data_IF_378847549414
#
_entry.id   IF_378847549414
#
_cell.length_a   1.000
_cell.length_b   1.000
_cell.length_c   1.000
_cell.angle_alpha   90.00
_cell.angle_beta   90.00
_cell.angle_gamma   90.00
#
_symmetry.space_group_name_H-M   'P 1'
#
loop_
_entity.id
_entity.type
_entity.pdbx_description
1 polymer ?
#
# COMPACT_ATOMS: atom_id res chain seq x y z
N UNK A 1 40.58 -71.38 78.72
CA UNK A 1 40.42 -72.82 78.93
C UNK A 1 39.49 -72.88 77.37
N UNK A 2 39.97 -73.64 76.04
CA UNK A 2 39.46 -74.67 75.83
C UNK A 2 38.46 -74.39 74.86
N UNK A 3 38.11 -74.56 73.54
CA UNK A 3 38.67 -75.45 72.62
C UNK A 3 38.30 -74.99 70.92
N UNK A 4 39.08 -75.01 69.96
CA UNK A 4 39.05 -75.82 68.97
C UNK A 4 37.71 -76.50 68.35
N UNK A 5 37.45 -76.16 66.97
CA UNK A 5 37.03 -76.68 65.67
C UNK A 5 36.57 -75.76 64.79
N UNK A 6 37.57 -76.95 63.87
CA UNK A 6 37.87 -77.34 62.29
C UNK A 6 36.90 -77.39 60.98
N UNK A 7 37.13 -77.07 60.76
CA UNK A 7 37.07 -77.49 59.10
C UNK A 7 35.30 -77.31 58.13
N UNK A 8 34.94 -77.05 57.51
CA UNK A 8 35.18 -77.34 55.63
C UNK A 8 35.36 -76.33 54.87
N UNK A 9 36.08 -76.36 54.08
CA UNK A 9 36.02 -75.70 52.22
C UNK A 9 35.35 -76.73 51.62
N UNK A 10 34.16 -75.39 50.91
CA UNK A 10 33.60 -76.07 49.98
C UNK A 10 33.23 -75.01 48.60
N UNK A 11 34.16 -75.48 47.31
CA UNK A 11 34.23 -74.44 46.26
C UNK A 11 32.86 -74.19 45.48
N UNK A 12 32.60 -72.58 45.31
CA UNK A 12 31.51 -72.15 44.74
C UNK A 12 31.72 -70.81 43.62
N UNK A 13 31.56 -71.30 42.88
CA UNK A 13 32.05 -70.51 41.39
C UNK A 13 31.78 -68.96 41.51
N UNK A 14 32.57 -67.85 41.14
CA UNK A 14 32.57 -66.72 40.03
C UNK A 14 31.54 -66.72 39.30
N UNK A 15 30.29 -66.00 40.10
CA UNK A 15 29.72 -65.24 38.73
C UNK A 15 30.10 -63.37 37.97
N UNK A 16 30.54 -63.36 37.40
CA UNK A 16 30.87 -62.28 36.54
C UNK A 16 29.55 -60.84 36.72
N UNK A 17 29.25 -60.45 37.65
CA UNK A 17 28.60 -59.02 37.34
C UNK A 17 28.65 -58.27 36.78
N UNK A 18 28.50 -58.08 35.01
CA UNK A 18 28.57 -57.08 34.30
C UNK A 18 27.82 -55.52 34.48
N UNK A 19 28.79 -54.75 35.32
CA UNK A 19 28.23 -53.51 36.12
C UNK A 19 28.25 -52.38 34.63
N UNK A 20 27.16 -52.73 34.01
CA UNK A 20 26.85 -51.20 33.20
C UNK A 20 27.15 -50.00 33.19
N UNK A 21 28.14 -49.20 33.08
CA UNK A 21 28.54 -47.95 33.45
C UNK A 21 26.99 -47.21 32.72
N UNK A 22 26.37 -46.27 33.34
CA UNK A 22 25.35 -45.42 32.59
C UNK A 22 26.82 -44.26 32.41
N UNK A 23 26.36 -43.70 30.89
CA UNK A 23 27.15 -42.99 30.38
C UNK A 23 25.90 -41.82 30.93
N UNK A 24 26.60 -40.45 31.95
CA UNK A 24 25.80 -39.69 32.03
C UNK A 24 26.02 -38.55 30.54
N UNK A 25 25.01 -38.67 29.94
CA UNK A 25 24.96 -37.84 28.45
C UNK A 25 24.84 -36.09 29.30
N UNK A 26 25.97 -35.93 29.08
CA UNK A 26 26.18 -33.86 29.05
C UNK A 26 24.87 -33.33 28.59
N UNK A 27 24.28 -33.03 29.33
CA UNK A 27 23.48 -31.67 28.44
C UNK A 27 24.26 -30.70 27.93
N UNK A 28 24.13 -30.02 26.86
CA UNK A 28 24.56 -28.80 25.91
C UNK A 28 23.86 -28.22 26.85
N UNK A 29 24.27 -27.00 27.14
CA UNK A 29 24.06 -25.97 27.76
C UNK A 29 23.06 -25.27 26.90
N UNK A 30 21.56 -24.82 27.58
CA UNK A 30 21.04 -24.10 26.33
C UNK A 30 21.61 -23.00 26.01
N UNK A 31 21.50 -22.87 25.08
CA UNK A 31 21.73 -21.35 24.60
C UNK A 31 20.62 -20.62 24.66
N UNK A 32 21.51 -19.53 25.53
CA UNK A 32 20.85 -18.38 25.89
C UNK A 32 20.55 -17.72 24.75
N UNK A 33 18.74 -17.56 24.56
CA UNK A 33 18.48 -16.86 23.41
C UNK A 33 19.41 -15.09 23.17
N UNK A 34 20.24 -14.70 21.94
CA UNK A 34 20.91 -13.70 21.62
C UNK A 34 19.88 -12.98 22.30
N UNK A 35 20.43 -11.77 22.88
CA UNK A 35 19.83 -10.48 23.34
C UNK A 35 19.41 -9.76 22.05
N UNK A 36 17.98 -9.43 21.96
CA UNK A 36 17.55 -8.85 21.34
C UNK A 36 18.12 -6.68 20.77
N UNK A 37 18.99 -6.95 20.26
CA UNK A 37 19.69 -5.30 19.83
C UNK A 37 18.72 -4.08 20.34
N UNK A 38 19.06 -3.49 21.04
CA UNK A 38 18.03 -2.28 21.10
C UNK A 38 17.16 -1.65 20.30
N UNK A 39 16.51 -1.69 19.65
CA UNK A 39 15.45 -0.59 18.72
C UNK A 39 16.41 0.78 18.98
N UNK A 40 16.83 1.04 17.28
CA UNK A 40 17.33 2.53 17.26
C UNK A 40 16.43 2.99 16.03
N UNK A 41 16.30 4.17 15.59
CA UNK A 41 15.91 5.19 14.52
C UNK A 41 15.94 4.37 13.14
N UNK A 42 17.58 4.09 13.06
CA UNK A 42 17.95 3.25 11.76
C UNK A 42 17.55 1.53 11.31
N UNK A 43 17.52 0.92 12.56
CA UNK A 43 16.89 -0.05 12.63
C UNK A 43 15.45 -0.36 12.36
N UNK A 44 14.95 0.20 13.13
CA UNK A 44 13.29 0.74 12.91
C UNK A 44 12.31 0.71 11.49
N UNK A 45 13.88 2.21 11.24
CA UNK A 45 13.21 2.42 9.75
C UNK A 45 13.67 1.09 8.76
N UNK A 46 14.26 0.39 8.66
CA UNK A 46 15.17 -0.25 7.68
C UNK A 46 16.40 0.77 6.55
N UNK A 47 16.76 1.83 7.28
CA UNK A 47 17.19 2.84 6.66
C UNK A 47 18.58 2.54 6.24
N UNK A 48 19.31 1.38 6.67
CA UNK A 48 20.83 0.91 5.49
C UNK A 48 19.59 -0.24 4.42
N UNK A 49 19.05 -0.83 4.13
CA UNK A 49 18.44 -0.99 3.20
C UNK A 49 17.19 -0.03 2.21
N UNK A 50 16.86 0.29 3.17
CA UNK A 50 15.83 1.39 2.71
C UNK A 50 17.07 1.96 1.08
N UNK A 51 18.07 2.73 1.90
CA UNK A 51 18.82 3.92 1.15
C UNK A 51 19.95 2.96 0.31
N UNK A 52 19.46 1.33 -0.45
CA UNK A 52 20.30 1.36 -1.03
C UNK A 52 19.40 0.62 -2.42
N UNK A 53 18.27 0.72 -2.21
CA UNK A 53 17.38 0.63 -3.39
C UNK A 53 16.93 1.63 -4.35
N UNK A 54 18.05 2.81 -4.36
CA UNK A 54 17.87 3.46 -5.48
C UNK A 54 18.82 3.27 -5.99
N UNK A 55 18.37 2.60 -7.49
CA UNK A 55 19.49 1.84 -7.96
C UNK A 55 19.20 2.55 -9.57
N UNK A 56 20.02 4.17 -9.96
CA UNK A 56 20.36 4.36 -11.01
C UNK A 56 20.49 3.09 -12.54
N UNK A 57 20.43 3.43 -13.53
CA UNK A 57 20.42 2.68 -14.44
C UNK A 57 21.42 3.66 -16.08
N UNK A 58 21.56 4.47 -15.60
CA UNK A 58 22.76 5.17 -16.74
C UNK A 58 24.24 5.36 -15.97
N UNK A 59 24.98 4.70 -17.06
CA UNK A 59 26.46 4.56 -16.75
C UNK A 59 27.19 5.61 -17.93
N UNK A 60 27.75 6.51 -17.18
CA UNK A 60 28.00 7.30 -16.23
C UNK A 60 27.08 7.21 -14.80
N UNK A 61 26.74 7.23 -13.69
CA UNK A 61 25.15 7.61 -13.40
C UNK A 61 25.03 9.04 -13.67
N UNK A 62 23.63 9.36 -14.15
CA UNK A 62 23.00 10.54 -14.40
C UNK A 62 22.43 11.06 -13.02
N UNK A 63 22.60 12.29 -12.31
CA UNK A 63 22.53 12.83 -10.93
C UNK A 63 20.64 13.05 -10.99
N UNK A 64 20.36 13.44 -11.99
CA UNK A 64 18.30 13.50 -11.93
C UNK A 64 17.55 11.90 -11.77
N UNK A 65 18.34 11.01 -12.51
CA UNK A 65 17.79 9.70 -12.67
C UNK A 65 17.29 9.08 -10.84
N UNK A 66 18.09 9.96 -9.74
CA UNK A 66 17.83 9.38 -8.61
C UNK A 66 16.87 10.50 -7.91
N UNK A 67 16.35 11.34 -8.20
CA UNK A 67 15.75 12.36 -8.37
C UNK A 67 14.16 11.85 -8.74
N UNK A 68 14.03 10.81 -9.81
CA UNK A 68 13.29 10.34 -10.35
C UNK A 68 13.11 9.03 -9.69
N UNK A 69 13.56 8.32 -9.12
CA UNK A 69 13.51 7.37 -8.94
C UNK A 69 12.91 7.01 -7.21
N UNK A 70 13.46 7.95 -6.76
CA UNK A 70 13.11 8.86 -5.61
C UNK A 70 11.47 8.62 -5.49
N UNK A 71 10.97 10.08 -6.27
CA UNK A 71 10.10 10.44 -6.30
C UNK A 71 9.03 9.32 -6.60
N UNK A 72 9.14 8.61 -7.43
CA UNK A 72 8.08 7.28 -7.69
C UNK A 72 8.56 5.90 -6.57
N UNK A 73 9.35 5.88 -6.08
CA UNK A 73 9.13 4.76 -4.66
C UNK A 73 8.06 5.81 -3.47
N UNK A 74 8.50 7.30 -3.19
CA UNK A 74 7.87 7.47 -2.42
C UNK A 74 6.49 7.45 -2.36
N UNK A 75 6.14 8.34 -4.08
CA UNK A 75 4.76 7.92 -3.83
C UNK A 75 3.93 6.32 -3.77
N UNK A 76 5.22 5.07 -4.19
CA UNK A 76 4.46 3.92 -3.91
C UNK A 76 4.13 3.65 -2.26
N UNK A 77 5.20 4.32 -1.83
CA UNK A 77 5.03 4.22 0.00
C UNK A 77 3.96 4.97 0.05
N UNK A 78 3.38 6.20 -0.43
CA UNK A 78 2.51 6.72 0.08
C UNK A 78 0.90 5.73 -0.42
N UNK A 79 1.13 5.71 -1.44
CA UNK A 79 -0.14 5.19 -2.16
C UNK A 79 -0.38 3.60 -1.02
N UNK A 80 1.03 2.53 -0.51
CA UNK A 80 0.48 1.61 0.70
C UNK A 80 -0.09 2.24 1.76
N UNK A 81 0.17 3.52 2.34
CA UNK A 81 -0.57 4.08 3.83
C UNK A 81 -2.05 4.35 3.09
N UNK A 82 -2.21 4.97 2.03
CA UNK A 82 -3.60 5.39 1.90
C UNK A 82 -4.20 4.46 1.45
N UNK A 83 -4.00 2.92 0.80
CA UNK A 83 -4.82 1.66 0.72
C UNK A 83 -5.36 1.29 2.01
N UNK A 84 -4.37 1.16 2.53
CA UNK A 84 -5.17 1.03 4.65
C UNK A 84 -5.71 1.47 5.00
N UNK A 85 -5.16 2.67 5.03
CA UNK A 85 -6.26 3.84 5.59
C UNK A 85 -7.50 3.60 4.96
N UNK A 86 -8.03 3.69 3.68
CA UNK A 86 -9.27 3.29 2.87
C UNK A 86 -9.86 1.90 3.23
N UNK A 87 -8.96 0.68 3.55
CA UNK A 87 -9.75 -0.49 3.90
C UNK A 87 -10.08 -0.06 5.40
N UNK A 88 -9.53 0.72 6.59
CA UNK A 88 -10.21 1.14 7.52
C UNK A 88 -11.37 2.10 7.43
N UNK A 89 -11.69 2.96 6.48
CA UNK A 89 -12.59 3.76 5.96
C UNK A 89 -13.43 3.23 5.63
N UNK A 90 -13.59 2.19 4.84
CA UNK A 90 -14.09 1.31 4.71
C UNK A 90 -14.95 0.28 5.81
N UNK A 91 -14.40 -0.30 6.34
CA UNK A 91 -14.76 -0.85 7.99
C UNK A 91 -15.42 0.26 8.88
N UNK A 92 -15.26 1.52 8.70
CA UNK A 92 -15.39 2.25 9.83
C UNK A 92 -16.93 2.51 9.60
N UNK A 93 -17.61 2.96 7.82
CA UNK A 93 -18.75 2.66 7.19
C UNK A 93 -19.85 1.68 7.67
N UNK A 94 -18.94 0.66 7.21
CA UNK A 94 -19.17 -0.45 7.67
C UNK A 94 -20.34 -0.80 9.41
N UNK A 95 -19.37 -0.28 10.04
CA UNK A 95 -19.70 -0.31 11.58
C UNK A 95 -20.30 1.06 12.00
N UNK A 96 -21.01 1.90 10.78
CA UNK A 96 -21.72 3.04 11.38
C UNK A 96 -20.81 3.86 12.11
N UNK A 97 -19.43 3.37 12.59
CA UNK A 97 -18.49 4.91 13.00
C UNK A 97 -18.34 6.07 12.09
N UNK A 98 -19.13 6.81 12.01
CA UNK A 98 -19.14 8.27 11.06
C UNK A 98 -18.05 9.26 11.44
N UNK A 99 -17.88 8.78 12.62
CA UNK A 99 -16.50 9.93 13.46
C UNK A 99 -15.29 9.25 12.70
N UNK A 100 -14.56 8.21 12.77
CA UNK A 100 -13.80 7.19 12.61
C UNK A 100 -13.62 7.57 10.61
N UNK A 101 -14.76 7.02 10.00
CA UNK A 101 -14.97 7.25 8.66
C UNK A 101 -14.38 8.74 8.31
N UNK A 102 -14.50 9.90 9.24
CA UNK A 102 -14.78 11.67 8.69
C UNK A 102 -12.65 11.33 9.09
N UNK A 103 -12.18 11.02 10.21
CA UNK A 103 -11.06 11.22 10.37
C UNK A 103 -9.91 10.01 9.38
N UNK A 104 -10.22 9.44 9.13
CA UNK A 104 -9.77 8.54 8.13
C UNK A 104 -9.77 9.19 6.12
N UNK A 105 -10.73 9.21 6.06
CA UNK A 105 -11.13 10.44 4.74
C UNK A 105 -10.12 11.76 4.90
N UNK A 106 -10.63 12.85 5.89
CA UNK A 106 -9.15 13.79 6.57
C UNK A 106 -7.78 13.48 6.58
N UNK A 107 -7.44 12.52 6.85
CA UNK A 107 -5.83 12.06 6.68
C UNK A 107 -5.89 11.47 5.27
N UNK A 108 -6.81 10.50 4.71
CA UNK A 108 -6.61 10.27 3.39
C UNK A 108 -5.87 11.20 2.01
N UNK A 109 -7.07 12.48 2.78
CA UNK A 109 -7.23 13.78 1.69
C UNK A 109 -5.35 14.62 1.87
N UNK A 110 -5.49 14.52 3.01
CA UNK A 110 -3.70 15.19 3.37
C UNK A 110 -3.03 14.63 2.89
N UNK A 111 -2.98 13.39 2.68
CA UNK A 111 -1.78 12.11 1.98
C UNK A 111 -2.09 12.75 0.43
N UNK A 112 -2.92 12.76 -0.14
CA UNK A 112 -3.17 12.89 -1.49
C UNK A 112 -2.69 14.31 -1.62
N UNK A 113 -2.48 14.75 -0.76
CA UNK A 113 -2.08 16.64 -1.78
C UNK A 113 -0.51 16.61 -1.67
N UNK A 114 0.22 15.61 -0.31
CA UNK A 114 1.66 15.33 -0.21
C UNK A 114 1.97 14.48 -1.18
N UNK A 115 1.67 14.00 -2.09
CA UNK A 115 1.55 12.50 -3.29
C UNK A 115 1.70 13.73 -4.21
N UNK A 116 0.64 14.78 -4.53
CA UNK A 116 0.49 15.64 -5.74
C UNK A 116 1.93 16.77 -5.13
N UNK A 117 2.30 17.15 -4.03
CA UNK A 117 3.25 18.34 -4.15
C UNK A 117 4.37 17.79 -4.31
N UNK A 118 4.57 16.19 -4.21
CA UNK A 118 5.88 15.55 -3.70
C UNK A 118 6.21 15.54 -5.48
N UNK A 119 5.31 14.94 -6.57
CA UNK A 119 5.30 14.45 -7.53
C UNK A 119 5.61 15.84 -8.48
N UNK A 120 5.47 16.70 -8.21
CA UNK A 120 5.96 18.38 -8.93
C UNK A 120 7.27 18.56 -8.38
N UNK A 121 8.39 17.71 -7.67
CA UNK A 121 9.36 17.89 -7.44
C UNK A 121 10.52 17.38 -8.59
N UNK A 122 9.30 16.99 -9.83
CA UNK A 122 9.80 16.30 -10.99
C UNK A 122 9.67 18.09 -12.20
N UNK A 123 9.26 18.78 -11.46
CA UNK A 123 8.63 19.88 -12.69
C UNK A 123 10.30 20.71 -13.02
N UNK A 124 11.28 20.69 -11.71
CA UNK A 124 12.64 21.14 -11.79
C UNK A 124 13.46 20.31 -12.77
N UNK A 125 12.86 18.85 -13.51
CA UNK A 125 13.79 18.15 -14.33
C UNK A 125 13.54 18.75 -15.66
N UNK A 126 14.69 19.23 -16.12
CA UNK A 126 14.71 19.85 -17.75
C UNK A 126 14.29 18.86 -19.04
N UNK A 127 13.41 18.80 -19.94
CA UNK A 127 13.54 17.97 -20.62
C UNK A 127 14.52 16.81 -21.52
N UNK A 128 15.68 17.77 -21.54
CA UNK A 128 17.05 17.63 -22.31
C UNK A 128 17.70 16.51 -21.27
N UNK A 129 17.32 16.46 -19.64
CA UNK A 129 18.22 16.00 -18.71
C UNK A 129 17.58 14.74 -18.60
N UNK A 130 15.81 14.85 -18.61
CA UNK A 130 15.12 13.42 -18.98
C UNK A 130 15.28 12.70 -19.91
N UNK A 131 15.44 13.19 -21.09
CA UNK A 131 16.37 12.99 -22.39
C UNK A 131 17.02 12.18 -21.95
N UNK A 132 18.23 12.40 -21.62
CA UNK A 132 19.12 12.07 -21.69
C UNK A 132 19.22 10.34 -20.72
N UNK A 133 18.51 10.26 -19.66
CA UNK A 133 18.46 8.85 -19.26
C UNK A 133 16.61 7.91 -19.36
N UNK A 134 16.19 8.54 -20.21
CA UNK A 134 14.47 7.82 -20.22
C UNK A 134 15.25 6.45 -21.25
N UNK A 135 16.06 6.58 -22.00
CA UNK A 135 16.31 5.47 -22.72
C UNK A 135 16.55 3.91 -21.81
N UNK A 136 17.03 4.26 -20.94
CA UNK A 136 17.68 3.07 -19.55
C UNK A 136 16.35 2.82 -19.42
N UNK A 137 15.12 3.70 -18.90
CA UNK A 137 13.71 3.14 -18.24
C UNK A 137 13.36 2.17 -19.18
N UNK A 138 13.61 1.53 -20.36
CA UNK A 138 13.09 0.43 -21.13
C UNK A 138 11.64 0.67 -21.38
N UNK A 139 10.66 -0.42 -21.17
CA UNK A 139 9.50 -0.53 -21.33
C UNK A 139 8.77 -0.49 -19.65
N UNK A 140 9.82 0.27 -18.52
CA UNK A 140 8.99 0.54 -17.20
C UNK A 140 8.18 1.76 -17.79
N UNK A 141 7.10 1.89 -17.07
CA UNK A 141 5.89 2.55 -16.87
C UNK A 141 5.28 3.18 -15.66
N UNK A 142 4.90 4.21 -15.40
CA UNK A 142 3.43 4.44 -14.31
C UNK A 142 2.29 3.74 -14.20
N UNK A 143 2.15 3.43 -15.59
CA UNK A 143 0.76 2.60 -15.44
C UNK A 143 0.72 1.06 -15.11
N UNK A 144 2.22 0.55 -14.59
CA UNK A 144 2.32 -0.64 -14.13
C UNK A 144 2.15 -0.32 -12.93
N UNK A 145 1.90 0.83 -11.92
CA UNK A 145 2.28 0.44 -10.38
C UNK A 145 0.59 -0.12 -10.17
N UNK A 146 0.95 -0.98 -9.75
CA UNK A 146 -0.30 -2.08 -8.91
C UNK A 146 -0.79 -1.50 -7.67
N UNK A 147 0.09 -0.62 -7.26
CA UNK A 147 -0.75 0.34 -6.20
C UNK A 147 -1.83 0.91 -6.40
N UNK A 148 -1.20 1.82 -7.50
CA UNK A 148 -2.01 2.78 -8.25
C UNK A 148 -3.44 2.32 -8.51
N UNK A 149 -3.18 1.43 -9.30
CA UNK A 149 -4.14 0.44 -9.83
C UNK A 149 -5.62 0.18 -8.95
N UNK A 150 -4.95 -0.39 -7.93
CA UNK A 150 -5.31 -0.75 -6.65
C UNK A 150 -6.22 0.41 -5.79
N UNK A 151 -5.86 1.82 -5.81
CA UNK A 151 -6.32 2.79 -5.47
C UNK A 151 -7.44 3.14 -6.25
N UNK A 152 -7.26 2.93 -7.76
CA UNK A 152 -8.28 3.23 -8.41
C UNK A 152 -9.64 2.71 -8.55
N UNK A 153 -9.03 1.17 -8.07
CA UNK A 153 -10.36 -0.06 -7.65
C UNK A 153 -11.01 0.24 -6.49
N UNK A 154 -9.90 0.68 -5.17
CA UNK A 154 -10.58 1.01 -4.14
C UNK A 154 -11.40 1.97 -4.18
N UNK A 155 -11.47 3.33 -4.63
CA UNK A 155 -12.13 4.61 -4.94
C UNK A 155 -13.30 4.09 -6.00
N UNK A 156 -13.65 3.03 -6.36
CA UNK A 156 -14.89 2.56 -7.20
C UNK A 156 -14.65 2.87 -8.97
N UNK A 157 -13.51 2.71 -9.02
CA UNK A 157 -13.25 3.07 -11.23
C UNK A 157 -14.27 1.30 -11.06
N UNK A 158 -14.97 1.04 -11.92
CA UNK A 158 -15.11 -0.21 -12.87
C UNK A 158 -15.51 -0.25 -13.66
N UNK A 159 -15.09 1.13 -14.79
CA UNK A 159 -15.47 0.88 -16.11
C UNK A 159 -14.99 0.08 -16.95
N UNK A 160 -15.54 -0.44 -18.37
CA UNK A 160 -14.90 -1.33 -19.23
C UNK A 160 -13.48 -0.99 -19.52
N UNK A 161 -13.09 0.48 -19.89
CA UNK A 161 -11.69 0.49 -20.84
C UNK A 161 -10.66 0.12 -19.27
N UNK A 162 -11.17 0.54 -18.10
CA UNK A 162 -10.48 0.07 -16.77
C UNK A 162 -9.68 -1.40 -16.87
N UNK A 163 -10.70 -1.82 -16.68
CA UNK A 163 -10.79 -3.45 -16.56
C UNK A 163 -9.70 -4.45 -17.81
N UNK A 164 -9.67 -4.03 -19.10
CA UNK A 164 -9.17 -4.07 -20.24
C UNK A 164 -7.91 -3.94 -20.19
N UNK A 165 -7.60 -2.49 -19.51
CA UNK A 165 -5.97 -2.41 -19.03
C UNK A 165 -5.65 -3.16 -18.26
N UNK A 166 -6.32 -3.39 -17.44
CA UNK A 166 -5.59 -4.16 -16.33
C UNK A 166 -5.38 -5.72 -17.00
N UNK A 167 -5.88 -5.88 -17.45
CA UNK A 167 -5.56 -7.54 -18.59
C UNK A 167 -4.61 -7.49 -19.45
N UNK A 168 -4.56 -6.20 -19.94
CA UNK A 168 -3.43 -6.18 -21.06
C UNK A 168 -2.49 -5.73 -20.82
N UNK A 169 -2.09 -5.58 -19.36
CA UNK A 169 -0.54 -5.66 -18.56
C UNK A 169 -0.41 -7.22 -18.11
N UNK A 170 -1.23 -8.35 -18.10
CA UNK A 170 -1.34 -9.93 -17.53
C UNK A 170 -2.27 -10.12 -16.64
N UNK A 171 -2.20 -11.36 -15.99
CA UNK A 171 -3.06 -11.37 -14.89
C UNK A 171 -3.46 -10.04 -13.66
N UNK A 172 -4.56 -9.95 -13.44
CA UNK A 172 -4.98 -9.24 -12.62
C UNK A 172 -4.40 -9.31 -11.06
N UNK A 173 -3.71 -8.39 -10.90
CA UNK A 173 -3.23 -8.91 -9.31
C UNK A 173 -4.25 -9.19 -8.12
N UNK A 174 -3.78 -9.89 -7.66
CA UNK A 174 -4.63 -10.50 -6.02
C UNK A 174 -5.12 -8.78 -5.46
N UNK A 175 -4.49 -8.17 -5.36
CA UNK A 175 -4.72 -6.83 -4.37
C UNK A 175 -5.84 -5.97 -5.09
N UNK A 176 -5.46 -5.92 -6.71
CA UNK A 176 -6.27 -4.94 -7.09
C UNK A 176 -7.56 -5.85 -7.16
N UNK A 177 -7.78 -7.45 -7.36
CA UNK A 177 -8.80 -7.82 -7.56
C UNK A 177 -9.79 -7.79 -6.84
N UNK A 178 -9.23 -8.00 -5.21
CA UNK A 178 -9.55 -7.69 -3.97
C UNK A 178 -10.46 -6.82 -3.93
N UNK A 179 -9.86 -5.45 -4.39
CA UNK A 179 -10.83 -4.57 -4.15
C UNK A 179 -12.46 -4.23 -5.57
N UNK A 180 -11.62 -4.63 -7.10
CA UNK A 180 -12.99 -4.71 -7.93
C UNK A 180 -14.07 -5.89 -6.98
N UNK A 181 -13.77 -7.34 -6.48
CA UNK A 181 -14.80 -7.99 -6.42
C UNK A 181 -15.70 -7.16 -4.72
N UNK A 182 -15.78 -6.03 -4.27
CA UNK A 182 -15.85 -5.99 -2.98
C UNK A 182 -16.76 -4.35 -3.67
N UNK A 183 -17.92 -3.75 -3.10
CA UNK A 183 -18.43 -3.04 -3.42
C UNK A 183 -17.84 -1.59 -3.40
N UNK A 184 -18.09 -0.38 -4.30
CA UNK A 184 -17.44 0.37 -4.15
C UNK A 184 -17.49 1.19 -2.68
N UNK A 185 -16.82 2.83 -2.69
CA UNK A 185 -16.53 2.78 -1.57
C UNK A 185 -17.99 3.92 -1.22
N UNK A 186 -18.65 4.60 -3.16
CA UNK A 186 -19.62 4.77 -2.93
C UNK A 186 -21.05 4.37 -2.03
N UNK A 187 -21.20 2.68 -2.71
CA UNK A 187 -21.97 1.87 -2.46
C UNK A 187 -21.83 1.67 -0.85
N UNK A 188 -20.38 1.48 -0.25
CA UNK A 188 -20.39 1.13 1.30
C UNK A 188 -21.03 2.79 1.98
N UNK A 189 -20.69 3.78 1.34
CA UNK A 189 -21.20 5.16 1.91
C UNK A 189 -22.83 5.11 1.98
N UNK A 190 -23.64 4.69 0.40
CA UNK A 190 -24.96 4.73 0.38
C UNK A 190 -25.29 3.78 1.63
N UNK A 191 -24.79 2.89 1.81
CA UNK A 191 -25.36 1.66 2.90
C UNK A 191 -25.60 2.14 4.13
N UNK A 192 -24.83 2.86 4.57
CA UNK A 192 -24.10 3.64 5.93
C UNK A 192 -25.07 4.57 5.86
N UNK A 193 -25.54 5.57 5.27
CA UNK A 193 -26.81 6.44 5.43
C UNK A 193 -27.96 5.72 5.34
N UNK A 194 -28.41 4.50 4.33
CA UNK A 194 -29.42 3.51 4.73
C UNK A 194 -29.70 3.08 6.27
N UNK A 195 -28.77 2.91 6.72
CA UNK A 195 -28.68 2.34 8.31
C UNK A 195 -28.68 3.50 9.47
N UNK A 196 -28.10 4.61 8.74
CA UNK A 196 -28.50 5.96 9.32
C UNK A 196 -30.16 6.10 9.45
N UNK A 197 -30.96 6.25 8.59
CA UNK A 197 -32.35 6.51 8.16
C UNK A 197 -32.19 8.03 7.37
N UNK A 198 -30.93 7.80 6.69
CA UNK A 198 -30.80 9.57 5.78
C UNK A 198 -30.88 9.02 4.48
N UNK A 199 -31.49 9.80 3.75
CA UNK A 199 -31.55 9.41 2.17
C UNK A 199 -30.22 10.46 1.84
N UNK A 200 -29.70 10.62 0.54
CA UNK A 200 -28.97 11.47 -0.06
C UNK A 200 -29.61 12.81 -0.54
N UNK A 201 -31.08 13.08 -0.58
CA UNK A 201 -31.88 14.04 -0.46
C UNK A 201 -31.79 14.65 0.86
N UNK A 202 -32.37 13.88 2.04
CA UNK A 202 -32.28 14.56 3.19
C UNK A 202 -31.00 15.06 3.67
N UNK A 203 -29.69 14.39 3.24
CA UNK A 203 -28.75 14.70 3.58
C UNK A 203 -27.81 16.26 3.21
N UNK A 204 -28.50 16.48 1.65
CA UNK A 204 -28.21 17.90 0.61
C UNK A 204 -29.43 18.79 1.32
N UNK A 205 -30.42 18.27 0.80
CA UNK A 205 -32.11 19.06 0.96
C UNK A 205 -32.39 19.62 2.41
N UNK A 206 -32.28 18.69 3.50
CA UNK A 206 -32.45 19.08 4.80
C UNK A 206 -31.95 20.21 5.54
N UNK A 207 -32.27 20.67 6.65
CA UNK A 207 -31.93 22.00 7.56
C UNK A 207 -30.86 22.17 7.94
N UNK A 208 -30.09 21.05 7.22
CA UNK A 208 -28.48 21.75 8.05
C UNK A 208 -27.60 20.36 8.33
N UNK A 209 -26.28 20.76 7.63
CA UNK A 209 -24.84 19.82 7.82
C UNK A 209 -25.25 18.74 8.90
N UNK A 210 -25.33 17.42 8.73
CA UNK A 210 -25.16 16.09 9.89
C UNK A 210 -23.50 15.77 9.86
N UNK A 211 -23.57 14.94 10.51
CA UNK A 211 -22.16 14.22 10.96
C UNK A 211 -22.43 13.42 9.37
N UNK A 212 -23.21 12.38 8.74
CA UNK A 212 -23.37 12.15 7.64
C UNK A 212 -22.76 13.14 6.46
N UNK A 213 -23.01 14.17 6.69
CA UNK A 213 -22.60 15.15 5.43
C UNK A 213 -21.49 15.57 5.05
N UNK A 214 -20.48 15.73 6.31
CA UNK A 214 -19.27 16.15 6.67
C UNK A 214 -18.25 15.07 6.26
N UNK A 215 -18.77 13.96 6.36
CA UNK A 215 -18.48 12.51 5.57
C UNK A 215 -18.35 12.06 3.66
N UNK A 216 -19.78 12.86 3.36
CA UNK A 216 -20.06 13.24 1.80
C UNK A 216 -18.99 14.26 1.15
N UNK A 217 -18.95 14.96 1.67
CA UNK A 217 -18.28 16.02 1.47
C UNK A 217 -16.58 15.87 1.21
N UNK A 218 -16.22 15.03 2.59
CA UNK A 218 -14.45 14.44 2.37
C UNK A 218 -14.42 13.31 1.28
N UNK A 219 -15.92 12.78 0.95
CA UNK A 219 -15.83 11.79 -0.17
C UNK A 219 -15.35 12.37 -1.40
N UNK A 220 -16.15 13.99 -1.27
CA UNK A 220 -15.78 14.68 -2.48
C UNK A 220 -14.77 15.64 -2.93
N UNK A 221 -14.33 15.92 -1.41
CA UNK A 221 -12.88 16.28 -1.88
C UNK A 221 -12.06 15.43 -1.67
N UNK A 222 -12.02 14.03 -1.53
CA UNK A 222 -11.31 12.86 -1.99
C UNK A 222 -10.97 13.27 -3.63
N UNK A 223 -12.22 12.29 -3.89
CA UNK A 223 -12.62 12.47 -5.47
C UNK A 223 -11.84 13.78 -6.04
N UNK A 224 -11.96 15.11 -5.50
CA UNK A 224 -10.99 16.17 -6.45
C UNK A 224 -9.73 16.55 -6.17
N UNK A 225 -9.15 16.01 -4.90
CA UNK A 225 -7.54 15.71 -4.68
C UNK A 225 -7.27 14.45 -5.98
N UNK A 226 -7.72 13.53 -6.03
CA UNK A 226 -7.36 12.41 -6.77
C UNK A 226 -7.45 12.88 -8.17
N UNK A 227 -8.35 13.74 -9.00
CA UNK A 227 -8.57 14.43 -10.02
C UNK A 227 -7.29 15.27 -10.14
N UNK A 228 -6.81 16.48 -8.88
CA UNK A 228 -5.58 17.40 -9.47
C UNK A 228 -4.73 16.90 -8.79
N UNK A 229 -4.38 15.75 -8.65
CA UNK A 229 -3.01 14.62 -8.71
C UNK A 229 -3.12 14.28 -10.29
N UNK A 230 -3.91 13.92 -11.39
CA UNK A 230 -4.22 13.39 -12.39
C UNK A 230 -3.71 14.13 -13.50
N UNK A 231 -4.53 15.02 -13.04
CA UNK A 231 -4.69 16.72 -14.14
C UNK A 231 -2.75 16.93 -13.54
N UNK A 232 -1.90 17.27 -12.23
CA UNK A 232 -0.76 17.80 -12.50
C UNK A 232 0.46 16.59 -13.00
N UNK A 233 -0.22 15.11 -12.69
CA UNK A 233 0.37 14.35 -13.62
C UNK A 233 0.62 14.71 -14.88
N UNK A 234 -0.51 14.75 -15.69
CA UNK A 234 -0.65 14.80 -16.74
C UNK A 234 0.21 16.33 -17.37
N UNK A 235 -0.17 17.22 -17.06
CA UNK A 235 0.38 18.31 -17.22
C UNK A 235 2.58 18.30 -17.22
N UNK A 236 2.47 17.59 -16.44
CA UNK A 236 3.94 17.18 -16.01
C UNK A 236 4.62 16.75 -17.17
N UNK A 237 3.82 15.25 -17.38
CA UNK A 237 4.17 14.21 -18.33
C UNK A 237 4.37 15.46 -20.12
N UNK A 238 3.26 15.99 -19.88
CA UNK A 238 2.92 17.18 -21.27
C UNK A 238 4.37 18.15 -21.54
N UNK A 239 4.58 18.63 -20.26
CA UNK A 239 5.98 19.38 -20.40
C UNK A 239 6.78 18.69 -20.44
N UNK A 240 7.05 17.50 -20.15
CA UNK A 240 8.46 16.66 -20.38
C UNK A 240 8.75 16.42 -21.53
N UNK A 241 8.01 15.46 -22.11
CA UNK A 241 8.02 14.91 -22.79
C UNK A 241 7.67 15.74 -24.97
N UNK A 242 6.28 16.64 -24.35
CA UNK A 242 5.55 16.97 -25.06
C UNK A 242 4.71 16.71 -25.82
N UNK A 243 3.44 17.60 -26.52
CA UNK A 243 2.41 16.92 -27.25
C UNK A 243 2.93 15.43 -28.30
N UNK A 244 2.00 14.66 -28.03
CA UNK A 244 1.60 13.78 -29.45
C UNK A 244 3.15 12.60 -29.11
N UNK A 245 3.66 12.86 -27.78
CA UNK A 245 5.15 11.41 -27.31
C UNK A 245 4.58 10.64 -27.07
N UNK A 246 4.71 9.37 -27.41
CA UNK A 246 4.45 8.00 -26.72
C UNK A 246 4.98 7.84 -24.74
N UNK A 247 4.27 7.61 -23.99
CA UNK A 247 5.07 7.63 -22.63
C UNK A 247 6.39 6.31 -22.95
N UNK A 248 6.89 6.56 -21.85
CA UNK A 248 7.65 4.92 -21.60
C UNK A 248 7.08 3.85 -21.69
N UNK A 249 6.94 2.36 -22.34
CA UNK A 249 5.80 0.63 -22.09
C UNK A 249 4.98 1.28 -23.24
N UNK A 250 5.09 2.07 -24.71
CA UNK A 250 4.06 2.44 -25.26
C UNK A 250 2.25 2.53 -25.07
N UNK A 251 2.09 3.43 -24.36
CA UNK A 251 0.79 4.42 -23.41
C UNK A 251 1.16 5.41 -24.48
N UNK A 252 -0.08 6.32 -24.94
CA UNK A 252 -0.88 7.49 -25.59
C UNK A 252 -0.37 8.59 -25.14
N UNK A 253 0.77 8.45 -23.78
CA UNK A 253 1.35 9.70 -22.99
C UNK A 253 0.54 10.30 -22.41
N UNK A 254 0.72 12.05 -22.25
CA UNK A 254 -0.03 12.93 -21.82
C UNK A 254 -1.55 12.79 -22.06
N UNK A 255 -2.02 12.40 -23.49
CA UNK A 255 -3.28 12.40 -24.05
C UNK A 255 -3.99 11.12 -23.39
N UNK A 256 -3.79 10.28 -22.88
CA UNK A 256 -4.08 9.02 -21.93
C UNK A 256 -4.45 9.77 -20.74
N UNK A 257 -3.43 10.50 -19.77
CA UNK A 257 -3.57 11.18 -18.62
C UNK A 257 -4.75 11.72 -18.79
N UNK A 258 -4.71 13.05 -20.08
CA UNK A 258 -5.91 14.03 -19.51
C UNK A 258 -6.97 13.38 -19.86
N UNK A 259 -7.41 12.04 -20.49
CA UNK A 259 -8.53 11.17 -20.33
C UNK A 259 -8.77 10.97 -18.97
N UNK A 260 -8.10 10.54 -17.94
CA UNK A 260 -8.27 10.37 -17.02
C UNK A 260 -8.91 11.63 -15.84
N UNK A 261 -8.73 12.24 -16.00
CA UNK A 261 -9.00 13.96 -14.81
C UNK A 261 -10.39 13.89 -15.01
N UNK A 262 -11.51 13.64 -15.38
CA UNK A 262 -13.13 13.43 -16.11
C UNK A 262 -12.77 12.16 -15.07
N UNK A 263 -12.56 11.57 -14.33
CA UNK A 263 -13.04 10.46 -13.56
C UNK A 263 -13.60 10.41 -12.49
N UNK A 264 -15.22 10.18 -12.42
CA UNK A 264 -15.70 10.32 -11.33
C UNK A 264 -15.90 8.60 -10.35
N UNK A 265 -16.04 9.29 -9.06
CA UNK A 265 -15.78 8.03 -7.93
C UNK A 265 -17.81 7.86 -7.68
N UNK A 266 -17.79 9.35 -7.51
CA UNK A 266 -18.91 9.42 -6.72
C UNK A 266 -20.11 10.42 -7.63
N UNK A 267 -20.20 9.77 -8.28
CA UNK A 267 -21.83 10.22 -9.06
C UNK A 267 -22.40 10.61 -9.06
N UNK A 268 -23.60 9.64 -7.94
CA UNK A 268 -24.73 9.68 -6.69
C UNK A 268 -24.85 11.12 -6.17
N UNK A 269 -23.17 11.66 -5.46
CA UNK A 269 -23.29 12.67 -4.53
C UNK A 269 -23.29 14.28 -5.71
N UNK A 270 -22.53 13.98 -6.86
CA UNK A 270 -22.47 15.01 -7.19
C UNK A 270 -23.89 15.35 -8.46
N UNK A 271 -25.02 14.20 -8.60
CA UNK A 271 -26.07 14.43 -9.25
C UNK A 271 -27.41 14.68 -8.27
N UNK A 272 -26.92 14.61 -6.59
CA UNK A 272 -28.23 15.38 -5.69
C UNK A 272 -27.89 16.86 -6.08
N UNK A 273 -26.84 16.95 -5.84
CA UNK A 273 -26.26 18.40 -5.66
C UNK A 273 -26.50 19.15 -6.58
N UNK A 274 -26.84 18.88 -7.72
CA UNK A 274 -27.36 19.49 -9.07
C UNK A 274 -28.75 19.87 -8.84
N UNK A 275 -29.50 19.04 -7.89
CA UNK A 275 -31.69 19.42 -7.64
C UNK A 275 -31.00 20.59 -6.49
N UNK A 276 -30.25 20.91 -6.05
CA UNK A 276 -30.45 22.20 -5.10
C UNK A 276 -30.62 23.11 -5.89
N UNK A 277 -30.04 23.60 -7.18
CA UNK A 277 -30.28 24.76 -8.27
C UNK A 277 -31.21 24.66 -8.95
N UNK A 278 -32.33 23.50 -9.27
CA UNK A 278 -33.85 23.47 -9.66
C UNK A 278 -35.11 23.26 -9.10
#
# INVERSE_FOLDING_TARGET
>A
MKRAGRRKAESGKRKAGNSKRKRSVARKPATRPAAVAPLTYGSYLALDELLTLQRPRTMPEHGDELLFIVVHQASELWFKVILRDLETLVRALEQQNGGLALFQLQRVNGLMRIVSAQLMSLAVLPPQRFAAFRANLGTSSGSQSVQFRALEAASGLRASWFTELLREQGPIPPSIQAWLDRPTLQDVFLRFLEKEGVSLEQLYLGPGPSPAFFVAEALLEYEMEFAQWRFLHAQLVERMLGPGTAGTGGSAGAAFLHRTTGIRFFPKLAEVRAKLYR
#
